data_IF_470369271950
#
_entry.id   IF_470369271950
#
_cell.length_a   1.000
_cell.length_b   1.000
_cell.length_c   1.000
_cell.angle_alpha   90.00
_cell.angle_beta   90.00
_cell.angle_gamma   90.00
#
_symmetry.space_group_name_H-M   'P 1'
#
loop_
_entity.id
_entity.type
_entity.pdbx_description
1 polymer ?
#
# COMPACT_ATOMS: atom_id res chain seq x y z
N UNK A 1 -21.68 34.27 76.40
CA UNK A 1 -20.27 33.61 75.98
C UNK A 1 -20.80 33.02 74.30
N UNK A 2 -20.55 33.14 73.07
CA UNK A 2 -21.15 32.42 72.03
C UNK A 2 -20.32 32.53 71.54
N UNK A 3 -19.08 31.71 71.36
CA UNK A 3 -17.92 31.04 70.70
C UNK A 3 -18.86 30.60 68.73
N UNK A 4 -18.42 31.69 67.94
CA UNK A 4 -18.49 31.25 66.21
C UNK A 4 -17.95 30.53 65.98
N UNK A 5 -18.55 29.35 65.78
CA UNK A 5 -16.98 28.65 64.48
C UNK A 5 -17.28 29.36 63.48
N UNK A 6 -16.32 29.42 62.91
CA UNK A 6 -15.88 29.58 61.31
C UNK A 6 -15.69 27.88 60.59
N UNK A 7 -17.05 28.20 59.83
CA UNK A 7 -16.43 26.88 58.46
C UNK A 7 -15.93 27.60 57.24
N UNK A 8 -14.82 26.39 57.57
CA UNK A 8 -13.90 26.77 56.39
C UNK A 8 -14.04 25.79 54.68
N UNK A 9 -14.69 26.33 54.06
CA UNK A 9 -15.55 26.17 52.70
C UNK A 9 -13.69 25.32 51.83
N UNK A 10 -13.56 24.64 52.28
CA UNK A 10 -12.52 24.17 50.86
C UNK A 10 -12.69 23.57 49.62
N UNK A 11 -12.41 24.33 48.98
CA UNK A 11 -12.96 24.86 47.47
C UNK A 11 -11.86 23.36 46.47
N UNK A 12 -12.52 22.65 46.57
CA UNK A 12 -11.76 21.29 45.78
C UNK A 12 -12.01 21.68 44.25
N UNK A 13 -10.39 22.21 43.35
CA UNK A 13 -11.01 22.21 42.14
C UNK A 13 -10.42 21.03 41.66
N UNK A 14 -11.55 20.34 41.22
CA UNK A 14 -11.56 19.28 39.97
C UNK A 14 -10.88 19.89 38.48
N UNK A 15 -9.95 20.03 38.72
CA UNK A 15 -9.34 19.82 37.14
C UNK A 15 -9.49 18.92 36.52
N UNK A 16 -10.46 18.69 35.49
CA UNK A 16 -10.70 17.95 34.62
C UNK A 16 -9.38 18.01 33.93
N UNK A 17 -8.86 16.47 33.56
CA UNK A 17 -7.75 16.06 32.55
C UNK A 17 -8.87 15.93 31.01
N UNK A 18 -8.66 16.85 30.32
CA UNK A 18 -9.46 16.86 29.18
C UNK A 18 -8.12 15.46 28.46
N UNK A 19 -8.58 14.69 28.46
CA UNK A 19 -7.65 13.65 27.81
C UNK A 19 -7.80 13.90 26.37
N UNK A 20 -7.28 14.73 25.75
CA UNK A 20 -6.63 14.68 24.11
C UNK A 20 -6.33 13.42 23.52
N UNK A 21 -7.66 12.70 23.58
CA UNK A 21 -6.96 11.70 22.87
C UNK A 21 -6.42 11.80 21.08
N UNK A 22 -5.22 11.19 21.00
CA UNK A 22 -4.40 11.90 19.95
C UNK A 22 -5.12 11.16 18.87
N UNK A 23 -6.50 11.14 18.42
CA UNK A 23 -6.65 10.56 17.25
C UNK A 23 -5.68 10.41 16.51
N UNK A 24 -5.16 9.29 16.06
CA UNK A 24 -4.09 8.71 15.19
C UNK A 24 -4.80 9.30 14.10
N UNK A 25 -3.60 10.79 13.20
CA UNK A 25 -3.58 11.41 12.41
C UNK A 25 -3.69 9.92 11.32
N UNK A 26 -4.56 10.15 10.35
CA UNK A 26 -4.03 9.13 9.46
C UNK A 26 -3.05 9.39 8.52
N UNK A 27 -2.40 8.57 7.84
CA UNK A 27 -1.04 8.75 6.57
C UNK A 27 -1.59 9.70 5.86
N UNK A 28 -0.71 11.20 6.43
CA UNK A 28 -0.70 12.49 6.10
C UNK A 28 0.40 12.15 4.91
N UNK A 29 0.46 12.85 3.47
CA UNK A 29 1.55 13.19 2.62
C UNK A 29 2.94 13.85 3.03
N UNK A 30 3.90 13.79 2.84
CA UNK A 30 4.57 14.70 3.24
C UNK A 30 4.37 15.81 2.25
N UNK A 31 5.37 17.15 3.01
CA UNK A 31 5.41 18.29 2.03
C UNK A 31 6.19 18.04 1.02
N UNK A 32 6.08 19.15 -0.05
CA UNK A 32 6.79 18.38 -1.36
C UNK A 32 8.63 18.81 -1.45
N UNK A 33 8.71 19.57 0.09
CA UNK A 33 10.16 19.66 0.12
C UNK A 33 10.77 18.16 0.76
N UNK A 34 9.82 17.92 1.77
CA UNK A 34 10.10 16.65 2.52
C UNK A 34 10.68 15.44 1.27
N UNK A 35 9.06 15.47 0.64
CA UNK A 35 9.41 14.46 -0.65
C UNK A 35 10.40 14.81 -1.51
N UNK A 36 11.05 15.74 -2.13
CA UNK A 36 12.19 16.12 -2.81
C UNK A 36 13.62 16.13 -2.38
N UNK A 37 13.62 16.03 -1.13
CA UNK A 37 14.08 15.17 -0.02
C UNK A 37 14.60 14.11 0.33
N UNK A 38 13.29 13.11 0.76
CA UNK A 38 13.38 11.83 0.49
C UNK A 38 13.97 10.92 -0.46
N UNK A 39 13.77 11.41 -2.03
CA UNK A 39 14.07 10.83 -3.26
C UNK A 39 15.29 11.25 -3.66
N UNK A 40 16.42 12.47 -3.17
CA UNK A 40 17.73 12.23 -3.18
C UNK A 40 18.50 11.24 -2.39
N UNK A 41 18.01 11.47 -1.10
CA UNK A 41 18.43 10.04 0.20
C UNK A 41 18.36 9.06 -0.56
N UNK A 42 16.73 8.60 -1.11
CA UNK A 42 16.68 7.35 -1.92
C UNK A 42 17.71 7.16 -2.96
N UNK A 43 17.83 7.88 -3.64
CA UNK A 43 18.98 7.98 -5.05
C UNK A 43 20.27 7.72 -4.39
N UNK A 44 21.00 8.06 -3.48
CA UNK A 44 22.17 7.69 -2.41
C UNK A 44 21.61 6.01 -2.23
N UNK A 45 20.59 6.01 -1.63
CA UNK A 45 20.65 4.30 -0.91
C UNK A 45 20.67 3.66 -2.07
N UNK A 46 20.38 3.82 -3.46
CA UNK A 46 20.44 3.00 -4.32
C UNK A 46 21.79 3.22 -5.23
N UNK A 47 22.52 3.69 -5.27
CA UNK A 47 23.92 4.32 -5.19
C UNK A 47 24.40 2.84 -4.63
N UNK A 48 24.68 2.62 -3.42
CA UNK A 48 25.19 2.24 -2.22
C UNK A 48 24.87 0.66 -2.50
N UNK A 49 23.80 0.29 -3.33
CA UNK A 49 22.90 -0.79 -3.51
C UNK A 49 23.88 -1.35 -4.43
N UNK A 50 24.27 -0.73 -5.61
CA UNK A 50 25.04 -1.01 -6.80
C UNK A 50 26.87 -1.02 -6.38
N UNK A 51 27.06 -1.01 -5.27
CA UNK A 51 28.28 -0.76 -4.59
C UNK A 51 28.16 -2.09 -3.51
N UNK A 52 27.10 -2.73 -3.42
CA UNK A 52 27.41 -3.55 -2.32
C UNK A 52 27.29 -3.45 -0.93
N UNK A 53 27.34 -2.07 -0.64
CA UNK A 53 27.09 -1.15 0.37
C UNK A 53 25.86 -1.46 1.13
N UNK A 54 25.52 -2.74 1.35
CA UNK A 54 24.07 -2.67 1.94
C UNK A 54 23.67 -2.02 3.59
N UNK A 55 24.51 -2.00 4.05
CA UNK A 55 24.23 -1.86 5.56
C UNK A 55 24.40 0.19 5.25
N UNK A 56 25.14 0.59 4.62
CA UNK A 56 24.76 2.49 4.61
C UNK A 56 23.47 2.51 3.47
N UNK A 57 23.52 1.41 2.54
CA UNK A 57 22.30 1.73 1.65
C UNK A 57 20.98 1.73 2.79
N UNK A 58 20.68 0.28 3.42
CA UNK A 58 19.63 0.48 4.68
C UNK A 58 19.62 1.79 5.53
N UNK A 59 20.17 2.33 6.08
CA UNK A 59 20.63 3.64 6.64
C UNK A 59 20.01 4.78 5.58
N UNK A 60 20.30 4.98 4.53
CA UNK A 60 19.85 5.99 3.64
C UNK A 60 18.35 5.51 3.55
N UNK A 61 17.62 4.40 3.03
CA UNK A 61 16.45 4.07 2.72
C UNK A 61 16.05 4.62 4.19
N UNK A 62 16.36 4.47 5.09
CA UNK A 62 15.56 4.70 6.44
C UNK A 62 15.46 5.83 6.71
N UNK A 63 16.46 6.94 6.33
CA UNK A 63 16.13 8.65 6.05
C UNK A 63 15.41 9.10 5.20
N UNK A 64 15.14 8.27 4.38
CA UNK A 64 14.23 8.21 3.31
C UNK A 64 13.37 8.22 3.71
N UNK A 65 12.69 7.34 3.97
CA UNK A 65 11.67 6.89 5.05
C UNK A 65 10.83 8.11 6.03
N UNK A 66 11.41 8.36 6.90
CA UNK A 66 11.69 8.94 7.74
C UNK A 66 11.06 10.52 7.15
N UNK A 67 11.77 11.13 6.08
CA UNK A 67 11.39 11.90 5.68
C UNK A 67 9.95 12.29 4.79
N UNK A 68 9.53 10.92 4.04
CA UNK A 68 8.30 10.30 3.12
C UNK A 68 8.31 9.27 3.52
N UNK A 69 7.26 9.19 4.76
CA UNK A 69 6.59 7.41 4.95
C UNK A 69 6.14 6.79 4.20
N UNK A 70 4.91 7.56 2.72
CA UNK A 70 4.80 6.83 1.81
C UNK A 70 5.45 6.64 0.52
N UNK A 71 7.01 7.25 0.66
CA UNK A 71 8.01 6.92 -0.27
C UNK A 71 7.88 5.04 -0.51
N UNK A 72 7.02 4.50 -1.30
CA UNK A 72 6.97 2.73 -1.40
C UNK A 72 8.14 2.18 -1.89
N UNK A 73 9.02 3.12 -2.29
CA UNK A 73 10.40 2.48 -3.43
C UNK A 73 11.31 2.71 -2.13
N UNK A 74 11.61 3.35 -1.19
CA UNK A 74 12.15 3.46 0.09
C UNK A 74 12.50 2.28 1.30
N UNK A 75 10.99 1.50 1.58
CA UNK A 75 10.54 0.84 2.69
C UNK A 75 11.15 -0.62 1.17
N UNK A 76 10.70 -1.03 -0.15
CA UNK A 76 11.30 -1.57 -1.29
C UNK A 76 12.85 -2.13 -0.99
N UNK A 77 13.38 -0.57 -1.25
CA UNK A 77 14.92 -0.57 -1.53
C UNK A 77 15.69 -1.07 -0.12
N UNK A 78 15.28 -0.99 0.90
CA UNK A 78 15.26 -1.58 2.41
C UNK A 78 15.53 -2.93 2.68
N UNK A 79 14.09 -3.53 2.48
CA UNK A 79 13.57 -4.74 2.37
C UNK A 79 14.69 -5.53 1.34
N UNK A 80 15.48 -5.16 0.32
CA UNK A 80 16.34 -5.89 -0.86
C UNK A 80 17.58 -5.51 0.00
N UNK A 81 17.82 -4.32 0.38
CA UNK A 81 19.06 -4.24 1.68
C UNK A 81 19.09 -4.95 2.46
N UNK A 82 18.18 -5.44 3.28
CA UNK A 82 17.86 -6.56 4.52
C UNK A 82 18.17 -7.66 4.00
N UNK A 83 17.32 -8.36 2.92
CA UNK A 83 17.79 -9.31 2.47
C UNK A 83 19.13 -9.85 1.95
N UNK A 84 19.96 -8.93 1.33
CA UNK A 84 21.32 -8.83 0.86
C UNK A 84 22.39 -9.19 2.68
N UNK A 85 22.21 -7.96 3.63
CA UNK A 85 22.70 -8.65 4.71
C UNK A 85 22.34 -10.04 5.42
N UNK A 86 20.95 -10.44 5.12
CA UNK A 86 20.71 -11.95 5.71
C UNK A 86 19.63 -11.48 7.15
N UNK A 87 19.50 -10.54 7.22
CA UNK A 87 18.43 -9.40 7.87
C UNK A 87 17.27 -10.02 7.87
N UNK A 88 16.40 -11.24 7.81
CA UNK A 88 15.05 -11.34 6.92
C UNK A 88 14.15 -11.03 8.04
N UNK A 89 14.25 -10.49 9.38
CA UNK A 89 13.08 -9.96 9.86
C UNK A 89 12.74 -8.87 9.85
N UNK A 90 14.34 -7.99 9.83
CA UNK A 90 13.92 -6.39 9.09
C UNK A 90 13.28 -6.38 7.42
N UNK A 91 14.08 -7.45 6.56
CA UNK A 91 13.71 -7.43 5.48
C UNK A 91 11.85 -7.56 5.14
N UNK A 92 11.23 -8.86 6.15
CA UNK A 92 9.44 -8.55 6.48
C UNK A 92 8.97 -7.53 6.78
N UNK A 93 9.71 -6.93 7.72
CA UNK A 93 8.98 -5.13 7.91
C UNK A 93 9.05 -4.44 7.15
N UNK A 94 9.93 -4.30 6.33
CA UNK A 94 10.56 -3.08 5.38
C UNK A 94 9.06 -3.45 4.44
N UNK A 95 9.02 -4.70 3.64
CA UNK A 95 8.09 -5.23 3.15
C UNK A 95 7.01 -4.97 3.48
N UNK A 96 6.40 -5.17 4.29
CA UNK A 96 4.81 -5.20 4.55
C UNK A 96 4.98 -3.95 4.92
N UNK A 97 5.64 -2.95 5.87
CA UNK A 97 5.84 -1.15 5.80
C UNK A 97 5.41 -0.51 3.58
N UNK A 98 6.32 -1.88 3.26
CA UNK A 98 5.91 -0.91 1.63
C UNK A 98 4.44 -1.38 1.15
N UNK A 99 3.69 -2.32 1.30
CA UNK A 99 2.22 -2.79 1.40
C UNK A 99 1.57 -2.11 1.95
N UNK A 100 2.20 -1.73 3.13
CA UNK A 100 0.96 -0.46 3.88
C UNK A 100 1.17 0.70 3.23
N UNK A 101 2.31 1.56 2.71
CA UNK A 101 2.39 2.87 2.20
C UNK A 101 2.04 2.16 0.86
N UNK A 102 1.51 1.14 0.06
CA UNK A 102 0.65 1.23 -0.97
C UNK A 102 -0.49 1.61 -0.85
N UNK A 103 -0.94 0.88 0.04
CA UNK A 103 -2.37 0.76 0.95
C UNK A 103 -2.88 2.07 1.46
N UNK A 104 -1.87 3.02 1.90
CA UNK A 104 -2.77 4.10 1.99
C UNK A 104 -2.41 5.43 0.48
N UNK A 105 -1.82 5.34 0.36
CA UNK A 105 -1.21 6.09 -1.46
C UNK A 105 -2.89 5.67 -1.95
N UNK A 106 -3.26 4.23 -2.07
CA UNK A 106 -4.53 4.03 -2.93
C UNK A 106 -6.04 4.54 -1.74
N UNK A 107 -5.80 4.86 -0.72
CA UNK A 107 -7.09 5.00 0.11
C UNK A 107 -6.94 6.92 0.20
N UNK A 108 -5.65 7.24 -0.37
CA UNK A 108 -5.65 8.90 -0.07
C UNK A 108 -6.15 9.65 -1.67
N UNK A 109 -6.04 8.22 -3.00
CA UNK A 109 -6.01 8.39 -3.92
C UNK A 109 -8.16 8.48 -4.28
N UNK A 110 -8.63 7.68 -3.48
CA UNK A 110 -9.63 7.03 -3.33
C UNK A 110 -10.44 8.45 -2.84
N UNK A 111 -9.77 9.16 -1.37
CA UNK A 111 -10.83 10.13 -0.85
C UNK A 111 -10.95 10.79 -1.54
N UNK A 112 -9.53 11.75 -2.17
CA UNK A 112 -9.61 13.01 -2.90
C UNK A 112 -10.27 12.69 -4.22
N UNK A 113 -10.72 11.67 -4.64
CA UNK A 113 -11.60 11.34 -5.80
C UNK A 113 -13.23 11.28 -5.76
N UNK A 114 -13.75 10.87 -4.54
CA UNK A 114 -14.64 11.11 -3.64
C UNK A 114 -15.17 12.30 -3.35
N UNK A 115 -14.43 13.24 -2.92
CA UNK A 115 -14.30 14.76 -2.53
C UNK A 115 -14.65 15.50 -3.97
N UNK A 116 -13.95 15.64 -5.01
CA UNK A 116 -14.03 16.01 -6.72
C UNK A 116 -15.37 15.53 -7.11
N UNK A 117 -15.78 14.10 -6.68
CA UNK A 117 -17.28 13.61 -7.23
C UNK A 117 -17.94 14.44 -6.23
N UNK A 118 -17.78 14.61 -5.07
CA UNK A 118 -19.13 15.16 -4.13
C UNK A 118 -19.43 16.67 -4.52
N UNK A 119 -17.98 17.39 -5.11
CA UNK A 119 -18.33 18.81 -5.26
C UNK A 119 -18.77 19.18 -6.38
N UNK A 120 -18.67 18.31 -8.18
CA UNK A 120 -19.24 18.15 -9.15
C UNK A 120 -20.58 17.57 -8.87
N UNK A 121 -21.40 17.01 -8.09
CA UNK A 121 -22.18 16.48 -8.13
C UNK A 121 -23.24 17.82 -7.21
N UNK A 122 -22.63 18.15 -6.36
CA UNK A 122 -23.31 19.66 -6.06
C UNK A 122 -23.37 20.30 -6.65
N UNK A 123 -22.06 21.07 -7.82
CA UNK A 123 -22.05 22.02 -8.57
C UNK A 123 -23.29 21.85 -9.64
N UNK A 124 -23.56 20.22 -9.87
CA UNK A 124 -24.48 20.02 -11.05
C UNK A 124 -26.06 20.42 -10.14
N UNK A 125 -26.15 19.83 -8.86
CA UNK A 125 -27.25 20.34 -8.13
C UNK A 125 -27.80 21.61 -8.18
N UNK A 126 -26.42 22.64 -8.00
CA UNK A 126 -27.20 24.16 -7.98
C UNK A 126 -27.17 24.65 -9.14
N UNK A 127 -26.52 24.41 -10.40
CA UNK A 127 -27.15 24.50 -11.71
C UNK A 127 -28.45 24.53 -12.24
N UNK A 128 -28.49 22.74 -12.18
CA UNK A 128 -30.19 22.76 -12.38
C UNK A 128 -30.89 23.57 -11.75
N UNK A 129 -31.56 23.87 -10.44
CA UNK A 129 -32.32 25.21 -9.59
C UNK A 129 -32.10 26.06 -10.20
N UNK A 130 -30.66 27.02 -10.54
CA UNK A 130 -30.01 27.86 -11.39
C UNK A 130 -30.90 28.05 -13.01
N UNK A 131 -30.46 27.12 -13.58
CA UNK A 131 -31.48 26.94 -14.85
C UNK A 131 -32.96 26.99 -14.36
N UNK A 132 -33.25 26.51 -13.81
CA UNK A 132 -34.80 26.25 -13.49
C UNK A 132 -35.11 28.09 -12.86
N UNK A 133 -34.75 28.33 -12.02
CA UNK A 133 -34.98 30.05 -11.93
C UNK A 133 -34.64 30.66 -13.21
N UNK A 134 -33.84 30.90 -13.65
CA UNK A 134 -33.37 31.58 -15.18
C UNK A 134 -34.27 31.88 -16.10
N UNK A 135 -34.97 30.34 -16.23
CA UNK A 135 -35.88 30.01 -17.27
C UNK A 135 -37.25 30.62 -16.94
N UNK A 136 -37.39 30.43 -15.72
CA UNK A 136 -39.01 31.08 -14.69
C UNK A 136 -38.57 32.75 -14.72
N UNK A 137 -37.78 33.34 -14.63
CA UNK A 137 -37.38 34.85 -14.75
C UNK A 137 -37.21 35.40 -16.43
N UNK A 138 -37.56 34.51 -17.39
CA UNK A 138 -37.11 34.69 -18.74
C UNK A 138 -35.93 35.42 -19.06
N UNK A 139 -34.91 35.08 -18.71
CA UNK A 139 -33.50 35.56 -18.51
C UNK A 139 -32.11 33.99 -19.51
N UNK A 140 -33.06 33.68 -20.50
CA UNK A 140 -32.77 32.48 -21.43
C UNK A 140 -31.31 32.50 -21.73
N UNK A 141 -30.57 33.65 -22.64
CA UNK A 141 -29.20 33.24 -22.83
C UNK A 141 -28.03 33.13 -21.51
N UNK A 142 -28.62 33.42 -20.36
CA UNK A 142 -27.96 32.91 -19.07
C UNK A 142 -28.28 31.25 -18.71
N UNK A 143 -29.62 30.99 -19.29
CA UNK A 143 -30.09 29.53 -18.86
C UNK A 143 -29.25 28.99 -19.54
N UNK A 144 -29.16 29.35 -20.70
CA UNK A 144 -28.02 28.38 -22.02
C UNK A 144 -26.94 27.93 -21.85
N UNK A 145 -26.01 29.14 -20.98
CA UNK A 145 -24.92 29.15 -20.33
C UNK A 145 -24.68 28.23 -19.86
N UNK A 146 -25.52 28.19 -18.54
CA UNK A 146 -25.64 27.33 -17.24
C UNK A 146 -25.70 25.87 -17.56
N UNK A 147 -26.88 25.79 -18.56
CA UNK A 147 -26.89 24.61 -19.22
C UNK A 147 -25.64 23.73 -20.30
N UNK A 148 -25.33 25.21 -20.94
CA UNK A 148 -23.46 24.68 -21.45
C UNK A 148 -22.52 23.91 -20.24
N UNK A 149 -22.50 24.72 -19.16
CA UNK A 149 -21.58 23.93 -17.77
C UNK A 149 -22.54 22.75 -17.56
N UNK A 150 -23.30 22.54 -17.19
CA UNK A 150 -23.96 21.13 -16.97
C UNK A 150 -23.68 20.14 -18.00
N UNK A 151 -23.94 20.31 -19.11
CA UNK A 151 -23.55 19.25 -19.78
C UNK A 151 -21.74 18.59 -20.12
N UNK A 152 -20.90 19.64 -19.45
CA UNK A 152 -19.48 19.52 -19.57
C UNK A 152 -19.39 18.72 -18.14
N UNK A 153 -20.09 19.04 -17.36
CA UNK A 153 -19.77 18.76 -15.46
C UNK A 153 -20.52 16.68 -15.92
N UNK A 154 -21.23 16.94 -17.07
CA UNK A 154 -21.94 15.43 -17.25
C UNK A 154 -21.08 14.52 -17.94
N UNK A 155 -20.50 15.16 -18.90
CA UNK A 155 -19.40 14.68 -19.94
C UNK A 155 -18.31 13.96 -18.88
N UNK A 156 -17.67 14.79 -17.77
CA UNK A 156 -16.68 14.44 -17.43
C UNK A 156 -17.02 12.78 -16.31
N UNK A 157 -16.28 12.34 -16.79
CA UNK A 157 -16.42 10.36 -16.10
C UNK A 157 -15.11 10.71 -15.29
N UNK A 158 -15.38 9.98 -13.91
CA UNK A 158 -14.80 9.85 -12.99
C UNK A 158 -14.78 7.80 -12.75
N UNK A 159 -13.74 7.79 -13.87
CA UNK A 159 -13.13 6.11 -13.60
C UNK A 159 -12.71 5.69 -12.12
N UNK A 160 -14.02 5.48 -11.39
CA UNK A 160 -13.21 4.83 -9.96
C UNK A 160 -12.70 3.55 -10.32
N UNK A 161 -11.12 3.73 -9.86
CA UNK A 161 -10.03 2.92 -9.88
C UNK A 161 -10.91 1.48 -9.25
N UNK A 162 -10.89 0.51 -9.57
CA UNK A 162 -11.10 -1.03 -8.92
C UNK A 162 -10.64 -0.96 -7.54
N UNK A 163 -10.95 -2.36 -6.53
CA UNK A 163 -10.26 -2.43 -5.42
C UNK A 163 -9.04 -2.40 -5.33
N UNK A 164 -8.35 -1.86 -4.09
CA UNK A 164 -6.89 -2.12 -3.95
C UNK A 164 -6.53 -3.35 -4.35
N UNK A 165 -5.15 -3.50 -5.40
CA UNK A 165 -4.52 -4.61 -5.39
C UNK A 165 -2.92 -4.61 -5.15
N UNK A 166 -2.31 -5.32 -4.02
CA UNK A 166 -1.50 -5.14 -3.55
C UNK A 166 -0.47 -5.17 -4.65
N UNK A 167 0.73 -4.70 -4.91
CA UNK A 167 1.85 -4.96 -6.01
C UNK A 167 2.36 -6.21 -5.89
N UNK A 168 2.58 -7.18 -6.86
CA UNK A 168 2.57 -8.38 -6.94
C UNK A 168 4.08 -9.04 -6.63
N UNK A 169 5.21 -7.64 -7.21
CA UNK A 169 6.46 -7.97 -6.70
C UNK A 169 7.09 -7.82 -5.49
N UNK A 170 5.87 -6.81 -4.56
CA UNK A 170 6.36 -6.50 -3.43
C UNK A 170 6.12 -8.01 -2.69
N UNK A 171 4.91 -8.45 -2.88
CA UNK A 171 4.42 -9.71 -2.21
C UNK A 171 5.42 -10.87 -2.32
N UNK A 172 5.50 -11.13 -3.87
CA UNK A 172 6.98 -11.97 -4.25
C UNK A 172 7.80 -11.95 -3.04
N UNK A 173 8.58 -10.39 -3.11
CA UNK A 173 9.66 -10.21 -2.23
C UNK A 173 9.75 -10.85 -0.41
N UNK A 174 8.79 -10.28 0.22
CA UNK A 174 7.40 -10.54 1.43
C UNK A 174 7.34 -12.32 1.97
N UNK A 175 7.07 -13.01 0.51
CA UNK A 175 7.37 -14.40 0.84
C UNK A 175 8.93 -14.67 0.76
N UNK A 176 9.10 -14.31 -0.50
CA UNK A 176 10.68 -15.10 -0.41
C UNK A 176 11.38 -14.36 1.26
N UNK A 177 11.41 -13.72 1.82
CA UNK A 177 12.26 -13.04 2.94
C UNK A 177 11.40 -13.92 4.03
N UNK A 178 10.08 -14.42 4.38
CA UNK A 178 9.53 -14.73 5.54
C UNK A 178 9.99 -16.54 5.25
N UNK A 179 9.91 -17.25 3.77
CA UNK A 179 11.02 -18.03 3.62
C UNK A 179 12.29 -18.33 3.84
N UNK A 180 12.68 -17.58 3.54
CA UNK A 180 14.30 -17.47 3.88
C UNK A 180 14.23 -17.32 5.71
N UNK A 181 13.50 -16.53 6.22
CA UNK A 181 13.22 -15.87 7.78
C UNK A 181 12.41 -17.43 8.62
N UNK A 182 12.30 -19.02 7.65
CA UNK A 182 11.68 -19.79 7.92
C UNK A 182 10.49 -20.16 8.29
N UNK A 183 9.97 -18.71 7.88
CA UNK A 183 7.92 -18.93 8.11
C UNK A 183 7.60 -19.14 7.36
N UNK A 184 7.88 -20.80 6.41
CA UNK A 184 6.90 -21.32 5.11
C UNK A 184 5.54 -21.04 4.63
N UNK A 185 4.56 -21.04 6.09
CA UNK A 185 3.41 -20.77 5.97
C UNK A 185 3.09 -19.63 5.48
N UNK A 186 3.58 -18.29 6.30
CA UNK A 186 3.27 -16.62 5.68
C UNK A 186 3.96 -16.61 4.18
N UNK A 187 5.48 -17.18 3.76
CA UNK A 187 5.79 -17.34 2.56
C UNK A 187 4.77 -17.64 1.27
N UNK A 188 3.93 -18.91 1.69
CA UNK A 188 3.32 -19.79 0.69
C UNK A 188 2.19 -18.52 0.51
N UNK A 189 1.24 -18.15 1.86
CA UNK A 189 0.15 -17.15 1.52
C UNK A 189 0.81 -15.91 0.41
N UNK A 190 1.85 -15.32 0.68
CA UNK A 190 2.28 -13.93 0.27
C UNK A 190 2.64 -14.33 -1.34
N UNK A 191 3.15 -15.69 -1.12
CA UNK A 191 3.56 -15.98 -3.25
C UNK A 191 1.64 -16.08 -3.72
N UNK A 192 0.99 -17.36 -2.99
CA UNK A 192 -0.62 -16.74 -3.51
C UNK A 192 -1.35 -15.90 -4.16
N UNK A 193 -0.76 -14.84 -2.99
CA UNK A 193 -1.61 -13.67 -3.08
C UNK A 193 -0.62 -12.54 -4.62
N UNK A 194 0.37 -12.97 -4.51
CA UNK A 194 1.59 -12.28 -5.51
C UNK A 194 0.77 -12.55 -6.94
N UNK A 195 0.70 -14.32 -6.99
CA UNK A 195 -0.38 -14.94 -8.35
C UNK A 195 -1.34 -14.82 -8.67
N UNK A 196 -2.03 -14.59 -7.32
CA UNK A 196 -3.30 -13.53 -7.50
C UNK A 196 -3.05 -12.52 -7.81
N UNK A 197 -2.46 -11.56 -7.76
CA UNK A 197 -2.30 -10.13 -8.43
C UNK A 197 -1.93 -10.07 -9.60
N UNK A 198 -0.71 -11.10 -10.22
CA UNK A 198 -0.05 -11.16 -11.40
C UNK A 198 0.23 -12.83 -11.76
N UNK A 199 -1.08 -13.06 -12.00
CA UNK A 199 -1.11 -14.32 -12.88
C UNK A 199 -0.21 -15.23 -13.87
N UNK A 200 0.80 -14.08 -14.29
CA UNK A 200 2.20 -14.86 -15.08
C UNK A 200 3.38 -14.40 -14.60
N UNK A 201 3.33 -14.27 -13.32
CA UNK A 201 4.53 -14.21 -12.50
C UNK A 201 5.31 -15.28 -12.31
N UNK A 202 5.99 -15.86 -12.85
CA UNK A 202 6.79 -16.80 -12.75
C UNK A 202 7.88 -17.30 -11.54
N UNK A 203 8.30 -16.09 -10.93
CA UNK A 203 8.72 -17.10 -10.25
C UNK A 203 7.97 -17.25 -8.71
N UNK A 204 6.69 -16.45 -8.89
CA UNK A 204 6.15 -17.20 -7.27
C UNK A 204 5.91 -18.03 -7.77
N UNK A 205 5.10 -18.52 -8.79
CA UNK A 205 4.50 -20.23 -9.64
C UNK A 205 5.75 -20.59 -8.78
N UNK A 206 7.24 -20.71 -9.29
CA UNK A 206 8.18 -21.30 -9.43
C UNK A 206 8.65 -21.93 -7.56
N UNK A 207 8.14 -20.54 -6.63
CA UNK A 207 8.38 -20.90 -5.40
C UNK A 207 7.39 -21.72 -4.99
N UNK A 208 5.73 -21.41 -5.38
CA UNK A 208 4.61 -22.23 -5.12
C UNK A 208 4.99 -23.66 -5.24
N UNK A 209 6.43 -23.96 -6.46
CA UNK A 209 6.35 -25.69 -6.76
C UNK A 209 7.03 -25.84 -5.76
N UNK A 210 8.23 -25.04 -5.12
CA UNK A 210 9.15 -25.64 -4.09
C UNK A 210 8.64 -26.15 -2.88
N UNK A 211 7.58 -25.65 -2.38
CA UNK A 211 7.22 -25.42 -1.16
C UNK A 211 5.99 -26.68 -0.67
N UNK A 212 5.24 -26.53 -2.23
CA UNK A 212 4.13 -27.80 -2.57
C UNK A 212 5.34 -29.02 -2.48
N UNK A 213 6.23 -29.06 -3.21
CA UNK A 213 7.00 -30.90 -3.59
C UNK A 213 7.44 -30.63 -1.77
N UNK A 214 8.05 -29.74 -1.28
CA UNK A 214 8.39 -30.31 0.12
C UNK A 214 7.12 -30.75 1.27
N UNK A 215 6.15 -29.93 0.95
CA UNK A 215 4.65 -30.58 1.19
C UNK A 215 4.43 -32.01 1.39
N UNK A 216 4.84 -32.52 0.11
CA UNK A 216 4.46 -33.81 -0.69
C UNK A 216 3.40 -33.67 -1.52
N UNK A 217 2.79 -32.20 -1.74
CA UNK A 217 1.99 -31.61 -2.61
C UNK A 217 2.07 -32.11 -4.48
N UNK A 218 2.42 -32.79 -4.49
CA UNK A 218 3.03 -33.17 -5.96
C UNK A 218 2.39 -32.54 -6.96
N UNK A 219 1.24 -32.88 -7.22
CA UNK A 219 0.19 -32.37 -8.42
C UNK A 219 0.02 -31.01 -8.38
N UNK A 220 -0.25 -30.39 -7.17
CA UNK A 220 0.07 -28.78 -6.79
C UNK A 220 1.47 -28.53 -7.44
N UNK A 221 2.62 -28.90 -6.63
CA UNK A 221 3.93 -28.77 -7.66
C UNK A 221 3.75 -28.63 -9.15
N UNK A 222 3.65 -29.90 -9.41
CA UNK A 222 3.60 -30.19 -11.19
C UNK A 222 2.65 -28.62 -11.98
N UNK A 223 1.43 -28.54 -11.07
CA UNK A 223 0.55 -27.89 -11.63
C UNK A 223 1.41 -26.23 -11.55
N UNK A 224 2.28 -26.01 -10.88
CA UNK A 224 2.74 -24.38 -10.47
C UNK A 224 3.99 -24.37 -11.40
N UNK A 225 4.84 -25.52 -11.69
CA UNK A 225 5.78 -25.57 -12.65
C UNK A 225 5.41 -25.50 -14.23
N UNK A 226 4.36 -25.93 -14.68
CA UNK A 226 3.64 -25.62 -15.80
C UNK A 226 3.72 -24.24 -15.93
N UNK A 227 2.82 -23.65 -15.12
CA UNK A 227 2.53 -22.10 -14.96
C UNK A 227 3.91 -20.94 -14.82
N UNK A 228 4.40 -21.07 -14.49
CA UNK A 228 6.24 -20.92 -13.87
C UNK A 228 6.98 -21.06 -15.70
N UNK A 229 6.90 -22.36 -16.06
CA UNK A 229 6.96 -22.00 -17.37
C UNK A 229 6.26 -21.94 -18.45
N UNK A 230 5.01 -21.63 -18.39
CA UNK A 230 4.19 -20.92 -19.36
C UNK A 230 4.30 -19.56 -19.35
N UNK A 231 5.00 -19.02 -17.74
CA UNK A 231 5.11 -17.27 -18.17
C UNK A 231 6.46 -16.79 -19.06
N UNK A 232 7.68 -17.97 -19.04
CA UNK A 232 8.42 -18.32 -20.09
C UNK A 232 9.52 -18.14 -18.25
N UNK A 233 9.36 -18.21 -17.96
CA UNK A 233 10.21 -18.45 -16.69
C UNK A 233 11.02 -19.74 -16.86
N UNK A 234 12.26 -20.27 -16.95
CA UNK A 234 13.27 -21.27 -17.25
C UNK A 234 13.34 -21.95 -15.59
N UNK A 235 12.36 -22.92 -15.55
CA UNK A 235 12.21 -23.45 -14.28
C UNK A 235 13.54 -24.96 -14.25
N UNK A 236 14.43 -24.62 -13.31
CA UNK A 236 15.57 -25.65 -13.01
C UNK A 236 15.26 -27.56 -13.11
N UNK A 237 15.97 -28.06 -14.23
CA UNK A 237 15.58 -29.02 -14.59
C UNK A 237 16.22 -30.30 -13.25
N UNK A 238 16.92 -30.13 -12.49
CA UNK A 238 17.10 -31.15 -11.26
C UNK A 238 15.36 -31.32 -10.32
N UNK A 239 15.17 -29.73 -10.51
CA UNK A 239 13.71 -29.72 -9.75
C UNK A 239 12.90 -30.42 -10.30
N UNK A 240 12.60 -30.49 -11.50
CA UNK A 240 11.54 -31.20 -12.59
C UNK A 240 11.87 -32.47 -12.49
N UNK A 241 12.91 -33.37 -12.96
CA UNK A 241 13.55 -34.78 -11.97
C UNK A 241 12.62 -35.19 -10.79
N UNK A 242 13.82 -34.43 -9.71
CA UNK A 242 12.86 -34.68 -8.18
C UNK A 242 11.79 -34.64 -8.26
N UNK A 243 10.56 -33.92 -8.80
CA UNK A 243 9.56 -34.40 -8.57
C UNK A 243 8.95 -35.32 -9.00
N UNK A 244 9.58 -35.30 -10.62
CA UNK A 244 9.12 -36.39 -11.52
C UNK A 244 9.22 -37.92 -11.01
N UNK A 245 10.50 -38.22 -9.77
CA UNK A 245 11.03 -39.14 -9.03
C UNK A 245 9.86 -39.23 -7.96
N UNK A 246 9.75 -37.98 -7.08
CA UNK A 246 8.54 -38.27 -5.99
C UNK A 246 7.63 -38.81 -6.35
N UNK A 247 6.80 -38.34 -7.70
CA UNK A 247 5.79 -38.99 -8.09
C UNK A 247 5.38 -40.35 -8.70
N UNK A 248 6.92 -40.84 -8.86
CA UNK A 248 6.85 -41.68 -9.19
C UNK A 248 7.00 -43.17 -8.35
N UNK A 249 7.16 -42.60 -6.77
CA UNK A 249 7.56 -43.40 -5.61
C UNK A 249 6.29 -43.94 -5.37
N UNK A 250 5.12 -43.20 -5.35
CA UNK A 250 3.50 -43.29 -4.77
C UNK A 250 2.82 -44.58 -6.02
#
# INVERSE_FOLDING_TARGET
>A
MIRRAAVVVSSLAFTTLVNAGIAAAGPQLATERNRREALQVYRIGMELMSREEFEKAAQQFSRAIAKDPLLTRAHYGAGQAYMALRRYASAVKSYSECLEAFRALHGLQVTHRFEVEQQRDDEMRELRETIRGLTQSGQGLRAVQAEGRLRDLERQKTTLEGPYQPPAAVLLALGSALFRGGNIEGATEQWQAAVAADPKLGEAHNNLAVVYLQAGRLNDADREVKLAEKSGLRVNPQFKEDLKKASSRR
#
